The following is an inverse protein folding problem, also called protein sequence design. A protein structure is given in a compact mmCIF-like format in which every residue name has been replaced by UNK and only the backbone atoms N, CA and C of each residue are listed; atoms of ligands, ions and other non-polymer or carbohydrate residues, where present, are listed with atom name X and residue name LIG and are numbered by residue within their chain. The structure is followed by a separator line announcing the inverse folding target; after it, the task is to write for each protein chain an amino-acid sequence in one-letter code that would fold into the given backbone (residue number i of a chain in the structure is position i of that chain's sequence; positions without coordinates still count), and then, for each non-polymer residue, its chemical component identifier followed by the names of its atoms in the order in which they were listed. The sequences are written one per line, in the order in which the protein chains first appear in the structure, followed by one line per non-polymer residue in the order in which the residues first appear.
data_IF_660798571300
#
_entry.id   IF_660798571300
#
_cell.length_a   1.000
_cell.length_b   1.000
_cell.length_c   1.000
_cell.angle_alpha   90.00
_cell.angle_beta   90.00
_cell.angle_gamma   90.00
#
_symmetry.space_group_name_H-M   'P 1'
#
loop_
_entity.id
_entity.type
_entity.pdbx_description
1 polymer ?
#
# COMPACT_ATOMS: atom_id res chain seq x y z
N UNK A 1 8.03 -16.00 -19.23
CA UNK A 1 7.53 -14.43 -19.62
C UNK A 1 5.99 -14.52 -19.73
N UNK A 2 5.27 -13.66 -18.71
CA UNK A 2 3.86 -13.66 -18.89
C UNK A 2 2.88 -13.47 -19.71
N UNK A 3 3.57 -13.41 -21.10
CA UNK A 3 2.54 -13.19 -22.42
C UNK A 3 2.18 -11.25 -22.23
N UNK A 4 2.72 -10.72 -20.89
CA UNK A 4 2.38 -8.69 -21.37
C UNK A 4 2.88 -8.40 -22.51
N UNK A 5 2.28 -7.15 -23.03
CA UNK A 5 2.51 -6.57 -24.61
C UNK A 5 4.78 -5.46 -24.20
N UNK A 6 4.84 -5.69 -25.19
CA UNK A 6 6.19 -5.00 -25.19
C UNK A 6 6.07 -3.82 -24.35
N UNK A 7 5.19 -3.08 -24.55
CA UNK A 7 5.12 -2.14 -23.97
C UNK A 7 3.85 -1.08 -22.82
N UNK A 8 4.05 -2.26 -21.87
CA UNK A 8 3.96 -2.92 -20.88
C UNK A 8 4.58 -1.80 -20.03
N UNK A 9 3.97 -1.34 -19.58
CA UNK A 9 4.82 0.20 -17.83
C UNK A 9 4.99 -0.68 -17.16
N UNK A 10 5.82 -0.80 -16.11
CA UNK A 10 5.60 -1.56 -14.72
C UNK A 10 5.07 -0.63 -13.91
N UNK A 11 4.14 0.16 -13.72
CA UNK A 11 3.72 1.02 -12.02
C UNK A 11 4.08 0.19 -10.74
N UNK A 12 4.73 0.85 -9.42
CA UNK A 12 4.70 0.33 -8.29
C UNK A 12 4.07 1.56 -7.29
N UNK A 13 2.96 0.75 -6.93
CA UNK A 13 2.05 1.88 -5.74
C UNK A 13 2.40 1.27 -4.33
N UNK A 14 3.11 1.93 -3.73
CA UNK A 14 3.17 1.92 -1.86
C UNK A 14 2.50 2.67 -1.18
N UNK A 15 1.99 2.02 -0.27
CA UNK A 15 0.67 3.05 0.52
C UNK A 15 1.59 2.69 1.93
N UNK A 16 1.67 3.91 2.65
CA UNK A 16 1.97 3.95 4.00
C UNK A 16 0.83 4.85 4.88
N UNK A 17 0.81 3.81 5.82
CA UNK A 17 -0.70 4.42 6.33
C UNK A 17 0.33 4.07 7.82
N UNK A 18 -0.27 5.08 8.73
CA UNK A 18 0.58 4.75 10.70
C UNK A 18 -0.72 3.44 10.98
N UNK A 19 0.49 3.00 11.75
CA UNK A 19 0.58 1.61 12.89
C UNK A 19 -1.40 1.31 13.32
N UNK A 20 -1.67 2.50 14.18
CA UNK A 20 -2.77 2.51 14.74
C UNK A 20 -4.07 3.01 13.65
N UNK A 21 -4.18 3.31 12.76
CA UNK A 21 -5.20 3.21 11.42
C UNK A 21 -5.27 2.25 10.76
N UNK A 22 -4.16 1.33 10.39
CA UNK A 22 -3.99 0.10 9.90
C UNK A 22 -4.07 -1.12 11.00
N UNK A 23 -4.16 -0.94 12.23
CA UNK A 23 -4.66 -1.90 12.97
C UNK A 23 -5.92 -1.50 13.53
N UNK A 24 -6.61 -0.30 13.28
CA UNK A 24 -7.94 -0.17 13.50
C UNK A 24 -9.21 -0.66 12.40
N UNK A 25 -8.44 -0.24 11.05
CA UNK A 25 -9.21 -0.77 9.95
C UNK A 25 -9.47 -2.61 9.87
N UNK A 26 -7.90 -2.82 10.67
CA UNK A 26 -8.19 -4.76 10.44
C UNK A 26 -9.18 -4.71 11.10
N UNK A 27 -9.01 -4.23 12.83
CA UNK A 27 -10.29 -4.83 13.46
C UNK A 27 -11.50 -4.32 13.02
N UNK A 28 -11.91 -3.37 12.32
CA UNK A 28 -12.84 -3.33 11.74
C UNK A 28 -13.43 -4.23 10.57
N UNK A 29 -12.58 -4.61 9.85
CA UNK A 29 -12.91 -5.50 8.97
C UNK A 29 -13.29 -6.87 9.30
N UNK A 30 -12.56 -7.36 10.34
CA UNK A 30 -13.10 -8.47 11.38
C UNK A 30 -12.32 -9.65 10.02
N UNK A 31 -11.92 -9.89 9.10
CA UNK A 31 -11.57 -11.00 8.28
C UNK A 31 -10.72 -12.03 9.10
N UNK A 32 -11.03 -13.01 9.35
CA UNK A 32 -10.12 -14.50 9.59
C UNK A 32 -8.46 -14.29 9.13
N UNK A 33 -8.17 -13.80 8.71
CA UNK A 33 -6.99 -13.51 7.70
C UNK A 33 -6.48 -12.54 8.48
N UNK A 34 -7.03 -11.63 9.22
CA UNK A 34 -6.66 -10.32 10.36
C UNK A 34 -6.09 -10.31 11.29
N UNK A 35 -6.81 -12.23 12.05
CA UNK A 35 -7.03 -12.70 13.34
C UNK A 35 -5.41 -12.65 13.56
N UNK A 36 -4.80 -13.50 13.20
CA UNK A 36 -3.23 -13.78 13.26
C UNK A 36 -2.18 -12.44 13.39
N UNK A 37 -2.83 -11.56 12.29
CA UNK A 37 -1.84 -10.35 12.73
C UNK A 37 -2.19 -9.31 14.25
N UNK A 38 -3.41 -9.39 14.17
CA UNK A 38 -3.87 -8.70 15.77
C UNK A 38 -3.35 -9.42 17.23
N UNK A 39 -3.42 -10.70 16.74
CA UNK A 39 -2.85 -11.57 17.99
C UNK A 39 -1.43 -11.09 18.36
N UNK A 40 -0.47 -10.61 17.56
CA UNK A 40 0.73 -10.13 18.10
C UNK A 40 0.96 -9.28 16.96
N UNK A 41 0.42 -7.82 16.95
CA UNK A 41 0.42 -7.04 16.45
C UNK A 41 1.65 -6.03 16.60
N UNK A 42 2.75 -6.31 17.79
CA UNK A 42 3.73 -5.71 17.68
C UNK A 42 5.18 -6.13 17.04
N UNK A 43 4.85 -7.49 17.15
CA UNK A 43 5.94 -7.95 16.06
C UNK A 43 5.43 -8.19 14.27
N UNK A 44 4.06 -8.13 14.79
CA UNK A 44 3.61 -8.16 12.93
C UNK A 44 4.69 -6.98 12.07
N UNK A 45 4.36 -5.57 12.83
CA UNK A 45 4.23 -4.41 12.71
C UNK A 45 6.02 -3.81 12.80
N UNK A 46 6.94 -4.68 13.89
CA UNK A 46 8.23 -4.91 13.85
C UNK A 46 8.84 -5.07 12.51
N UNK A 47 8.20 -6.12 11.86
CA UNK A 47 8.87 -7.35 10.73
C UNK A 47 8.05 -6.37 9.07
N UNK A 48 6.96 -6.08 9.32
CA UNK A 48 6.32 -5.59 7.78
C UNK A 48 6.07 -3.84 7.71
N UNK A 49 5.70 -3.55 9.02
CA UNK A 49 5.11 -1.90 8.98
C UNK A 49 5.82 -1.01 8.46
N UNK A 50 7.50 -1.43 7.80
CA UNK A 50 8.13 -0.60 7.34
C UNK A 50 9.26 -1.19 6.11
N UNK A 51 8.47 -1.98 5.32
CA UNK A 51 9.02 -2.65 4.11
C UNK A 51 9.12 -1.46 2.90
N UNK A 52 10.09 -1.41 2.32
CA UNK A 52 10.16 -0.46 1.63
C UNK A 52 10.58 -1.54 -0.08
N UNK A 53 10.18 -0.78 -0.67
CA UNK A 53 10.16 -1.08 -2.26
C UNK A 53 11.23 -1.69 -2.69
N UNK A 54 11.85 -3.12 -3.02
CA UNK A 54 12.76 -3.32 -3.36
C UNK A 54 12.93 -3.66 -5.04
N UNK A 55 12.03 -3.18 -5.90
CA UNK A 55 11.82 -3.42 -7.46
C UNK A 55 12.55 -2.51 -7.93
N UNK A 56 13.62 -2.80 -9.13
CA UNK A 56 14.00 -2.37 -10.22
C UNK A 56 13.90 -2.00 -11.21
N UNK A 57 14.19 -0.70 -12.07
CA UNK A 57 13.36 -0.78 -13.27
C UNK A 57 11.98 -0.40 -13.48
N UNK A 58 11.22 0.34 -12.17
CA UNK A 58 9.76 0.08 -12.59
C UNK A 58 9.51 1.68 -11.89
N UNK A 59 8.15 2.34 -12.27
CA UNK A 59 7.97 3.47 -11.67
C UNK A 59 7.52 3.36 -10.02
N UNK A 60 8.00 3.81 -9.25
CA UNK A 60 7.46 3.66 -8.00
C UNK A 60 7.13 4.99 -7.52
N UNK A 61 5.46 5.11 -6.98
CA UNK A 61 4.88 6.04 -6.17
C UNK A 61 4.48 6.11 -4.90
N UNK A 62 4.56 6.29 -4.07
CA UNK A 62 4.81 6.63 -2.55
C UNK A 62 3.12 7.17 -2.12
N UNK A 63 2.11 6.70 -1.34
CA UNK A 63 1.21 7.10 -1.10
C UNK A 63 0.69 7.54 0.47
N UNK A 64 0.82 8.46 1.45
CA UNK A 64 1.00 8.08 2.99
C UNK A 64 -0.81 8.49 2.70
N UNK A 65 -1.25 7.11 3.73
CA UNK A 65 -2.79 7.76 3.85
C UNK A 65 -2.60 7.66 5.70
N UNK A 66 -2.90 8.42 6.17
CA UNK A 66 -2.61 8.83 7.59
C UNK A 66 -3.95 9.49 7.93
N UNK A 67 -4.92 9.78 7.14
CA UNK A 67 -5.97 9.81 7.73
C UNK A 67 -7.24 8.73 6.79
N UNK A 68 -8.47 8.95 7.60
CA UNK A 68 -9.66 7.98 6.87
C UNK A 68 -10.18 8.44 5.74
N UNK A 69 -10.09 10.19 5.73
CA UNK A 69 -10.17 10.56 4.15
C UNK A 69 -9.91 9.84 2.95
N UNK A 70 -10.93 10.18 1.86
CA UNK A 70 -10.83 9.58 0.73
C UNK A 70 -10.14 10.65 0.34
N UNK A 71 -8.64 10.62 0.35
CA UNK A 71 -7.88 11.03 -1.16
C UNK A 71 -8.32 10.81 -2.42
N UNK A 72 -9.01 11.24 -2.73
CA UNK A 72 -9.45 11.42 -4.41
C UNK A 72 -7.91 10.99 -5.12
N UNK A 73 -7.44 9.92 -5.55
CA UNK A 73 -6.06 9.92 -6.39
C UNK A 73 -6.16 10.44 -7.84
N UNK A 74 -6.27 11.59 -7.33
CA UNK A 74 -6.25 13.18 -9.03
C UNK A 74 -4.57 12.43 -9.47
N UNK A 75 -5.19 11.44 -10.91
CA UNK A 75 -3.74 11.84 -11.67
C UNK A 75 -3.53 13.39 -12.14
N UNK A 76 -2.23 14.09 -11.44
CA UNK A 76 -2.27 15.02 -11.86
C UNK A 76 -1.08 14.93 -13.44
N UNK A 77 -1.19 13.86 -14.08
CA UNK A 77 -0.88 13.43 -15.31
C UNK A 77 -1.73 14.36 -16.30
N UNK A 78 -2.85 14.24 -16.33
CA UNK A 78 -3.91 15.07 -17.01
C UNK A 78 -4.10 16.70 -17.36
N UNK A 79 -3.49 17.57 -16.84
CA UNK A 79 -3.12 18.98 -16.54
C UNK A 79 -2.01 19.64 -17.33
N UNK A 80 -1.82 19.05 -18.93
CA UNK A 80 -1.23 19.00 -19.82
C UNK A 80 -1.99 19.33 -20.99
N UNK A 81 -3.18 20.11 -21.76
CA UNK A 81 -3.75 20.40 -22.90
C UNK A 81 -4.15 21.58 -22.75
#
# INVERSE_FOLDING_TARGET
RFGWPAEAHIKVIQIHVAPELLKARLRARGLARDAAKLADWDSYWAQHGNVTCAWRGVELRQIHKDTDEDDELTDDSNLLI
#
